data_IF_065739104016
#
_entry.id   IF_065739104016
#
_cell.length_a   1.000
_cell.length_b   1.000
_cell.length_c   1.000
_cell.angle_alpha   90.00
_cell.angle_beta   90.00
_cell.angle_gamma   90.00
#
_symmetry.space_group_name_H-M   'P 1'
#
loop_
_entity.id
_entity.type
_entity.pdbx_description
1 polymer ?
#
# COMPACT_ATOMS: atom_id res chain seq x y z
N UNK A 1 -10.76 -10.44 10.68
CA UNK A 1 -11.55 -11.05 9.53
C UNK A 1 -10.05 -12.48 8.88
N UNK A 2 -10.67 -12.82 8.33
CA UNK A 2 -9.42 -14.21 8.24
C UNK A 2 -9.50 -14.50 7.04
N UNK A 3 -8.29 -14.90 6.17
CA UNK A 3 -8.02 -14.31 4.64
C UNK A 3 -6.99 -15.65 4.65
N UNK A 4 -6.74 -16.28 3.01
CA UNK A 4 -5.80 -17.10 2.94
C UNK A 4 -4.70 -17.03 3.51
N UNK A 5 -3.71 -17.83 4.08
CA UNK A 5 -2.85 -18.48 4.56
C UNK A 5 -2.96 -17.15 6.33
N UNK A 6 -4.06 -17.68 6.83
CA UNK A 6 -4.19 -17.03 8.25
C UNK A 6 -3.35 -15.58 8.53
N UNK A 7 -3.70 -14.76 7.22
CA UNK A 7 -3.32 -13.23 8.02
C UNK A 7 -4.63 -12.68 8.86
N UNK A 8 -4.31 -12.06 10.08
CA UNK A 8 -5.01 -11.46 10.83
C UNK A 8 -5.21 -10.30 10.50
N UNK A 9 -6.61 -9.53 10.48
CA UNK A 9 -6.87 -8.19 10.25
C UNK A 9 -7.41 -7.95 11.46
N UNK A 10 -6.18 -6.61 11.83
CA UNK A 10 -6.95 -5.69 12.66
C UNK A 10 -7.52 -4.34 12.20
N UNK A 11 -8.98 -4.26 12.74
CA UNK A 11 -9.75 -3.30 12.05
C UNK A 11 -9.37 -1.79 12.04
N UNK A 12 -9.87 -0.65 11.66
CA UNK A 12 -9.39 0.71 11.75
C UNK A 12 -9.44 1.37 13.10
N UNK A 13 -9.80 0.65 14.44
CA UNK A 13 -10.01 0.72 15.27
C UNK A 13 -8.23 1.11 16.03
N UNK A 14 -7.48 0.37 15.43
CA UNK A 14 -5.77 0.39 15.66
C UNK A 14 -5.51 1.86 14.95
N UNK A 15 -5.64 2.54 13.77
CA UNK A 15 -5.85 4.02 13.34
C UNK A 15 -6.15 4.71 14.46
N UNK A 16 -6.83 4.82 15.24
CA UNK A 16 -8.00 5.54 15.61
C UNK A 16 -6.65 6.25 16.34
N UNK A 17 -5.54 5.62 16.94
CA UNK A 17 -4.34 6.12 18.17
C UNK A 17 -3.25 6.20 17.10
N UNK A 18 -3.26 5.87 15.72
CA UNK A 18 -1.48 5.56 15.42
C UNK A 18 -2.32 6.33 13.45
N UNK A 19 -0.99 6.73 13.09
CA UNK A 19 -0.92 7.01 11.47
C UNK A 19 -0.38 5.95 10.70
N UNK A 20 -0.80 5.76 9.63
CA UNK A 20 -0.14 4.43 8.60
C UNK A 20 0.83 5.57 8.61
N UNK A 21 1.81 4.03 8.65
CA UNK A 21 3.54 4.07 8.38
C UNK A 21 3.90 3.48 6.50
N UNK A 22 5.30 3.61 6.24
CA UNK A 22 5.41 2.89 5.74
C UNK A 22 5.77 1.44 6.08
N UNK A 23 5.63 0.29 4.88
CA UNK A 23 5.41 -0.99 5.10
C UNK A 23 4.23 -1.40 6.14
N UNK A 24 3.71 -0.19 6.47
CA UNK A 24 2.18 -1.20 6.69
C UNK A 24 1.52 -1.82 5.56
N UNK A 25 0.99 -3.01 5.96
CA UNK A 25 0.30 -3.69 5.42
C UNK A 25 -1.26 -2.84 5.23
N UNK A 26 -2.23 -2.57 4.76
CA UNK A 26 -3.19 -2.71 5.10
C UNK A 26 -4.59 -3.29 3.91
N UNK A 27 -5.85 -3.01 3.92
CA UNK A 27 -6.63 -3.44 3.48
C UNK A 27 -7.05 -2.41 3.00
N UNK A 28 -7.69 -2.07 1.48
CA UNK A 28 -8.64 -0.92 0.80
C UNK A 28 -9.45 -1.13 0.38
N UNK A 29 -10.66 -0.43 0.36
CA UNK A 29 -12.07 -0.68 -0.39
C UNK A 29 -11.65 0.35 -1.36
N UNK A 30 -11.59 -0.21 -2.41
CA UNK A 30 -11.45 0.06 -3.70
C UNK A 30 -12.58 -0.21 -4.81
N UNK A 31 -13.28 1.11 -5.24
CA UNK A 31 -14.54 1.42 -5.72
C UNK A 31 -14.44 1.49 -7.22
N UNK A 32 -14.42 0.82 -8.10
CA UNK A 32 -14.22 0.87 -9.60
C UNK A 32 -15.68 1.30 -10.11
N UNK A 33 -16.71 1.73 -9.12
CA UNK A 33 -17.60 2.23 -10.17
C UNK A 33 -18.71 0.76 -10.38
N UNK A 34 -18.45 0.12 -9.99
CA UNK A 34 -19.59 -1.47 -10.57
C UNK A 34 -19.56 -1.90 -9.63
N UNK A 35 -18.64 -2.59 -8.86
CA UNK A 35 -18.37 -2.98 -7.51
C UNK A 35 -17.47 -2.62 -6.69
N UNK A 36 -17.63 -2.67 -5.14
CA UNK A 36 -16.41 -2.57 -4.15
C UNK A 36 -15.63 -3.58 -4.14
N UNK A 37 -14.78 -3.56 -4.13
CA UNK A 37 -13.16 -4.53 -3.88
C UNK A 37 -12.40 -4.24 -3.05
N UNK A 38 -12.45 -5.24 -2.37
CA UNK A 38 -11.08 -5.07 -1.40
C UNK A 38 -9.77 -5.75 -1.63
N UNK A 39 -8.64 -4.52 -1.48
CA UNK A 39 -7.58 -5.06 -1.68
C UNK A 39 -6.03 -5.36 -0.43
N UNK A 40 -5.29 -5.67 -0.48
CA UNK A 40 -4.36 -6.13 0.37
C UNK A 40 -3.01 -5.59 -0.14
N UNK A 41 -2.62 -4.59 0.44
CA UNK A 41 -1.48 -3.84 -0.38
C UNK A 41 -0.35 -3.59 0.70
N UNK A 42 0.44 -3.38 -0.06
CA UNK A 42 1.81 -2.39 1.66
C UNK A 42 1.47 -0.90 0.82
N UNK A 43 1.80 0.00 2.27
CA UNK A 43 1.58 0.99 2.13
C UNK A 43 3.80 1.64 1.63
N UNK A 44 3.58 2.20 1.00
CA UNK A 44 4.78 2.37 0.26
C UNK A 44 5.25 4.35 0.41
N UNK A 45 4.31 5.07 0.47
CA UNK A 45 4.58 6.43 0.92
C UNK A 45 3.55 6.99 1.76
N UNK A 46 3.43 8.29 2.67
CA UNK A 46 2.46 8.61 2.97
C UNK A 46 2.28 10.34 3.17
N UNK A 47 1.21 10.80 3.34
CA UNK A 47 0.90 12.07 3.13
C UNK A 47 2.67 12.59 3.90
N UNK A 48 3.29 13.96 3.09
CA UNK A 48 4.23 14.45 2.81
C UNK A 48 5.60 13.97 2.49
N UNK A 49 5.69 12.45 1.90
CA UNK A 49 6.56 11.82 1.40
C UNK A 49 6.27 12.55 -0.25
N UNK A 50 7.38 12.25 -0.44
CA UNK A 50 7.59 12.72 -2.43
C UNK A 50 8.09 11.43 -2.94
N UNK A 51 7.47 10.85 -3.78
CA UNK A 51 8.09 9.29 -4.31
C UNK A 51 7.95 9.36 -5.93
N UNK A 52 9.51 8.79 -5.92
CA UNK A 52 9.63 8.72 -7.63
C UNK A 52 9.90 7.01 -7.53
N UNK A 53 9.56 6.37 -8.70
CA UNK A 53 10.07 5.16 -8.93
C UNK A 53 10.52 5.73 -10.52
N UNK A 54 12.22 5.25 -10.57
CA UNK A 54 12.66 5.28 -11.28
C UNK A 54 13.44 4.02 -12.02
N UNK A 55 13.71 3.92 -12.95
CA UNK A 55 14.60 2.44 -13.67
C UNK A 55 14.21 1.39 -12.56
N UNK A 56 13.22 1.38 -12.51
CA UNK A 56 12.11 0.20 -11.64
C UNK A 56 12.53 0.20 -10.38
N UNK A 57 12.89 0.97 -9.68
CA UNK A 57 13.34 1.22 -8.23
C UNK A 57 12.78 2.45 -7.47
N UNK A 58 12.71 2.02 -6.26
CA UNK A 58 11.46 3.20 -5.59
C UNK A 58 12.43 4.13 -4.77
N UNK A 59 12.07 5.76 -4.80
CA UNK A 59 12.91 6.95 -3.98
C UNK A 59 11.97 7.07 -3.06
N UNK A 60 12.12 7.73 -1.94
CA UNK A 60 11.14 8.21 -1.00
C UNK A 60 11.69 9.71 -0.23
N UNK A 61 11.62 10.83 -0.71
CA UNK A 61 12.28 12.16 -0.25
C UNK A 61 13.22 12.20 -1.05
N UNK A 62 13.82 11.39 -2.10
CA UNK A 62 15.55 11.53 -2.82
C UNK A 62 16.04 9.95 -2.46
N UNK A 63 15.71 9.19 -1.36
CA UNK A 63 16.56 8.36 -0.99
C UNK A 63 15.88 6.73 -1.48
N UNK A 64 17.00 6.30 -1.98
CA UNK A 64 16.41 5.26 -2.40
C UNK A 64 16.27 3.47 -1.21
N UNK A 65 14.63 3.18 -1.23
CA UNK A 65 14.52 2.67 -0.43
C UNK A 65 14.74 0.74 -1.09
N UNK A 66 15.41 0.17 0.53
CA UNK A 66 15.12 -1.24 -0.08
C UNK A 66 14.26 -2.54 0.28
N UNK A 67 14.02 -2.96 -0.70
CA UNK A 67 12.56 -3.65 -0.71
C UNK A 67 12.52 -5.01 -0.71
N UNK A 68 13.42 -5.64 0.29
CA UNK A 68 13.30 -7.24 0.40
C UNK A 68 11.70 -7.94 0.71
N UNK A 69 11.09 -7.55 0.20
CA UNK A 69 9.41 -8.29 0.35
C UNK A 69 9.14 -7.94 -1.00
N UNK A 70 9.76 -7.67 -1.99
CA UNK A 70 8.96 -8.04 -3.35
C UNK A 70 9.81 -9.88 -3.74
N UNK A 71 8.93 -10.05 -4.48
CA UNK A 71 9.30 -11.84 -5.13
C UNK A 71 10.33 -11.53 -6.16
N UNK A 72 10.07 -10.52 -7.03
CA UNK A 72 10.92 -10.54 -8.57
C UNK A 72 11.06 -8.92 -8.34
N UNK A 73 12.14 -8.98 -9.63
CA UNK A 73 12.45 -7.79 -10.12
C UNK A 73 11.40 -6.64 -10.73
N UNK A 74 10.97 -5.70 -10.21
CA UNK A 74 9.98 -4.86 -10.51
C UNK A 74 10.16 -4.42 -11.84
N UNK A 75 9.32 -4.38 -13.12
CA UNK A 75 8.80 -3.66 -14.30
C UNK A 75 8.08 -2.75 -14.04
N UNK A 76 8.04 -1.32 -13.98
CA UNK A 76 6.92 -0.80 -14.40
C UNK A 76 7.37 0.38 -14.50
N UNK A 77 6.48 1.42 -15.00
CA UNK A 77 6.89 3.07 -15.72
C UNK A 77 7.48 3.82 -14.42
N UNK A 78 7.97 4.56 -14.61
CA UNK A 78 8.71 6.09 -14.33
C UNK A 78 7.48 7.16 -13.52
N UNK A 79 7.51 6.71 -12.05
CA UNK A 79 6.78 7.62 -11.73
C UNK A 79 7.30 9.03 -10.88
N UNK A 80 6.40 9.94 -10.65
CA UNK A 80 7.01 10.90 -9.65
C UNK A 80 5.72 11.82 -9.38
N UNK A 81 5.37 11.67 -7.53
CA UNK A 81 4.05 12.12 -7.20
C UNK A 81 4.40 12.18 -5.94
N UNK A 82 3.99 13.58 -5.47
CA UNK A 82 3.84 14.16 -3.88
C UNK A 82 2.44 13.59 -3.39
N UNK A 83 2.61 12.98 -2.12
CA UNK A 83 1.88 12.05 -1.58
C UNK A 83 0.88 13.57 -0.67
N UNK A 84 -0.45 13.63 -0.95
CA UNK A 84 -1.16 14.61 0.24
C UNK A 84 -1.36 14.52 1.63
N UNK A 85 -1.57 14.86 2.21
CA UNK A 85 -1.85 14.53 4.06
C UNK A 85 -3.01 14.15 3.81
N UNK A 86 -3.19 12.97 4.52
CA UNK A 86 -4.23 12.21 4.63
C UNK A 86 -4.49 11.12 3.63
N UNK A 87 -3.71 11.04 2.74
CA UNK A 87 -3.15 9.87 1.60
C UNK A 87 -2.65 9.25 1.74
N UNK A 88 -2.69 7.72 1.20
CA UNK A 88 -1.61 6.96 1.11
C UNK A 88 -0.79 6.15 0.22
N UNK A 89 0.09 5.98 -0.29
CA UNK A 89 0.41 5.50 -1.78
C UNK A 89 0.92 3.59 -1.78
N UNK A 90 0.01 2.95 -2.08
CA UNK A 90 0.25 1.62 -1.59
C UNK A 90 0.84 0.67 -3.22
N UNK A 91 1.29 -0.38 -2.50
CA UNK A 91 1.44 -1.25 -4.19
C UNK A 91 1.50 -2.45 -3.27
N UNK A 92 1.30 -3.65 -4.32
CA UNK A 92 1.61 -5.27 -4.11
C UNK A 92 3.10 -5.34 -4.47
N UNK A 93 3.10 -6.62 -3.19
CA UNK A 93 4.40 -7.28 -2.74
C UNK A 93 5.11 -7.73 -4.71
N UNK A 94 3.93 -8.53 -5.35
CA UNK A 94 4.19 -8.94 -6.16
C UNK A 94 3.98 -8.01 -7.32
N UNK A 95 5.06 -7.17 -7.78
CA UNK A 95 4.58 -5.71 -8.26
C UNK A 95 4.63 -6.00 -10.23
N UNK A 96 4.93 -7.20 -10.73
CA UNK A 96 4.68 -7.12 -11.68
C UNK A 96 2.99 -7.81 -12.17
N UNK A 97 2.55 -8.60 -11.22
CA UNK A 97 1.00 -8.77 -11.12
C UNK A 97 0.17 -7.91 -10.18
N UNK A 98 0.08 -6.68 -9.79
CA UNK A 98 -0.38 -6.30 -8.99
C UNK A 98 -1.45 -4.75 -9.47
N UNK A 99 -2.74 -4.67 -9.26
CA UNK A 99 -3.26 -3.83 -9.25
C UNK A 99 -3.23 -2.83 -8.09
N UNK A 100 -2.94 -1.34 -8.11
CA UNK A 100 -2.37 -0.90 -7.16
C UNK A 100 -2.45 0.99 -7.21
N UNK A 101 -1.43 1.46 -6.40
CA UNK A 101 -1.80 2.97 -6.97
C UNK A 101 -0.81 3.53 -7.92
N UNK A 102 0.15 2.81 -8.58
CA UNK A 102 0.71 3.03 -9.97
C UNK A 102 -0.05 3.34 -10.94
N UNK A 103 -1.47 2.76 -10.82
CA UNK A 103 -2.43 3.14 -11.70
C UNK A 103 -3.55 3.68 -11.22
N UNK A 104 -4.06 3.42 -10.07
CA UNK A 104 -5.10 4.20 -9.47
C UNK A 104 -5.00 5.00 -8.34
N UNK A 105 -3.73 5.69 -8.61
CA UNK A 105 -3.74 6.67 -7.86
C UNK A 105 -3.43 6.05 -6.33
N UNK A 106 -3.42 7.22 -5.22
CA UNK A 106 -3.74 6.97 -3.54
C UNK A 106 -4.54 7.23 -3.15
N UNK A 107 -4.77 6.52 -2.21
CA UNK A 107 -5.95 6.36 -1.75
C UNK A 107 -6.09 7.14 -0.26
N UNK A 108 -7.45 7.27 -0.18
CA UNK A 108 -7.57 8.48 1.13
C UNK A 108 -7.81 7.21 2.33
N UNK A 109 -6.85 7.77 3.37
CA UNK A 109 -7.05 7.12 4.50
C UNK A 109 -8.45 7.07 5.46
N UNK A 110 -8.88 7.83 5.69
CA UNK A 110 -10.31 7.86 6.54
C UNK A 110 -11.14 7.25 6.08
N UNK A 111 -11.65 7.26 4.24
CA UNK A 111 -12.17 6.80 3.66
C UNK A 111 -12.44 5.40 3.04
N UNK A 112 -11.06 5.29 2.60
CA UNK A 112 -11.03 3.83 1.78
C UNK A 112 -10.00 2.87 2.43
N UNK A 113 -9.30 3.39 3.59
CA UNK A 113 -8.22 1.98 4.13
C UNK A 113 -9.38 1.48 5.39
N UNK A 114 -9.69 0.14 5.14
CA UNK A 114 -10.69 -0.37 6.18
C UNK A 114 -9.92 -1.52 7.28
N UNK A 115 -8.10 -1.40 7.41
CA UNK A 115 -7.77 -1.53 8.57
C UNK A 115 -6.26 -2.28 8.42
N UNK A 116 -5.97 -2.48 9.52
CA UNK A 116 -4.52 -3.23 8.99
C UNK A 116 -4.09 -4.36 9.35
N UNK A 117 -3.08 -5.04 8.28
CA UNK A 117 -2.89 -6.48 8.55
C UNK A 117 -2.19 -6.66 9.78
N UNK A 118 -1.94 -7.32 10.49
CA UNK A 118 -0.87 -7.04 11.66
C UNK A 118 0.10 -8.33 11.32
N UNK A 119 -0.27 -9.16 11.19
CA UNK A 119 0.51 -11.12 11.18
C UNK A 119 0.54 -11.54 10.45
N UNK A 120 0.77 -12.72 10.08
CA UNK A 120 0.32 -14.06 9.36
C UNK A 120 0.54 -15.42 10.79
N UNK A 121 -0.13 -16.06 10.59
CA UNK A 121 -0.23 -17.15 11.52
C UNK A 121 0.47 -18.28 10.83
N UNK A 122 0.93 -19.02 10.68
CA UNK A 122 1.33 -19.89 10.02
C UNK A 122 0.43 -21.36 10.48
N UNK A 123 -0.40 -22.33 9.96
CA UNK A 123 -0.98 -23.39 10.25
C UNK A 123 -0.15 -24.45 10.48
#
# INVERSE_FOLDING_TARGET
TYFQNNIVLIDKVFYKHSQPKRNDIIIVDYDDGLDDTLIIKRVIAVGGDHLDIKNNEVYINGKKIKESYIKENMNTEDLSIDIPKGKVFVMGDNRNHSLDSRKLGYFDFDNDVIGKVFFKIPL
#
